data_IF_080361012843
#
_entry.id   IF_080361012843
#
_cell.length_a   1.000
_cell.length_b   1.000
_cell.length_c   1.000
_cell.angle_alpha   90.00
_cell.angle_beta   90.00
_cell.angle_gamma   90.00
#
_symmetry.space_group_name_H-M   'P 1'
#
loop_
_entity.id
_entity.type
_entity.pdbx_description
1 polymer ?
#
# COMPACT_ATOMS: atom_id res chain seq x y z
N UNK A 1 -2.97 -3.48 5.60
CA UNK A 1 -1.87 -4.08 5.86
C UNK A 1 -1.45 -4.76 4.54
N UNK A 2 -0.62 -4.54 3.96
CA UNK A 2 -0.20 -4.73 1.84
C UNK A 2 0.58 -5.61 2.41
N UNK A 3 1.11 -7.27 1.66
CA UNK A 3 1.89 -8.04 1.64
C UNK A 3 2.16 -8.61 0.53
N UNK A 4 3.00 -9.27 0.23
CA UNK A 4 3.73 -9.85 -0.73
C UNK A 4 4.16 -10.99 -0.15
N UNK A 5 3.63 -12.07 -1.27
CA UNK A 5 3.81 -13.65 -0.29
C UNK A 5 4.78 -14.43 -1.68
N UNK A 6 5.26 -15.44 -1.45
CA UNK A 6 6.36 -16.18 -2.18
C UNK A 6 5.04 -17.09 -3.30
N UNK A 7 4.25 -17.47 -4.49
CA UNK A 7 3.94 -17.68 -4.76
C UNK A 7 3.93 -19.44 -4.51
N UNK A 8 4.75 -19.86 -4.73
CA UNK A 8 5.02 -21.54 -4.15
C UNK A 8 4.64 -22.10 -3.06
N UNK A 9 4.69 -21.20 -1.90
CA UNK A 9 5.07 -21.70 -0.64
C UNK A 9 4.43 -20.69 0.38
N UNK A 10 4.14 -19.52 -0.17
CA UNK A 10 3.05 -18.96 0.57
C UNK A 10 3.57 -17.89 1.87
N UNK A 11 5.21 -18.24 1.79
CA UNK A 11 6.01 -17.21 2.85
C UNK A 11 5.68 -15.55 2.75
N UNK A 12 5.94 -15.03 3.19
CA UNK A 12 5.85 -13.63 3.41
C UNK A 12 7.37 -13.24 2.92
N UNK A 13 7.39 -12.57 1.92
CA UNK A 13 8.41 -11.28 1.00
C UNK A 13 8.78 -10.14 1.71
N UNK A 14 7.39 -9.67 1.74
CA UNK A 14 7.52 -8.35 2.66
C UNK A 14 6.33 -8.16 2.82
N UNK A 15 6.03 -6.96 3.87
CA UNK A 15 4.95 -6.43 4.70
C UNK A 15 5.13 -5.05 4.86
N UNK A 16 3.69 -4.17 4.27
CA UNK A 16 3.77 -2.99 4.38
C UNK A 16 2.32 -2.42 5.47
N UNK A 17 2.68 -1.12 6.06
CA UNK A 17 1.10 -0.83 6.84
C UNK A 17 1.10 0.77 5.92
N UNK A 18 0.32 0.54 5.36
CA UNK A 18 -0.27 2.12 4.88
C UNK A 18 -0.92 2.67 6.08
N UNK A 19 -1.12 2.18 7.16
CA UNK A 19 -2.11 3.27 8.16
C UNK A 19 -1.45 4.54 8.16
N UNK A 20 -2.68 5.49 7.99
CA UNK A 20 -1.93 6.59 8.08
C UNK A 20 -1.63 7.16 9.83
N UNK A 21 -0.60 7.82 9.94
CA UNK A 21 -0.03 8.74 11.19
C UNK A 21 -1.18 9.66 11.43
N UNK A 22 -2.18 9.99 12.40
CA UNK A 22 -2.69 10.88 12.76
C UNK A 22 -2.44 11.41 13.96
N UNK A 23 -1.89 12.45 14.36
CA UNK A 23 -1.33 13.12 15.69
C UNK A 23 -0.79 12.38 16.26
N UNK A 24 -0.70 12.35 17.79
CA UNK A 24 0.37 12.05 18.81
C UNK A 24 0.69 10.49 18.97
N UNK A 25 -0.93 9.51 18.79
CA UNK A 25 -1.44 8.93 19.38
C UNK A 25 -2.52 7.79 18.36
N UNK A 26 -2.53 8.40 17.20
CA UNK A 26 -3.59 7.46 16.76
C UNK A 26 -2.99 7.09 15.20
N UNK A 27 -3.33 5.68 15.15
CA UNK A 27 -2.65 5.19 13.18
C UNK A 27 -4.20 4.83 12.96
N UNK A 28 -4.61 5.95 11.74
CA UNK A 28 -6.00 5.57 11.21
C UNK A 28 -5.97 4.40 10.45
N UNK A 29 -6.73 3.68 9.81
CA UNK A 29 -6.59 2.59 9.07
C UNK A 29 -6.64 3.13 7.21
N UNK A 30 -5.92 2.73 6.72
CA UNK A 30 -5.29 2.93 5.05
C UNK A 30 -6.82 3.30 4.41
N UNK A 31 -7.91 3.05 4.86
CA UNK A 31 -9.49 1.91 4.14
C UNK A 31 -8.89 1.98 2.52
N UNK A 32 -8.33 1.04 2.51
CA UNK A 32 -7.64 0.50 1.03
C UNK A 32 -9.00 -0.04 0.95
N UNK A 33 -9.46 0.42 -1.10
CA UNK A 33 -10.85 0.11 -1.24
C UNK A 33 -10.37 -0.54 -3.19
N UNK A 34 -9.70 -0.14 -3.59
CA UNK A 34 -9.17 -0.46 -5.04
C UNK A 34 -8.27 -1.83 -5.11
N UNK A 35 -9.00 -2.17 -6.62
CA UNK A 35 -7.73 -3.48 -6.60
C UNK A 35 -6.37 -2.93 -6.38
N UNK A 36 -5.70 -4.26 -6.61
CA UNK A 36 -3.77 -3.76 -6.81
C UNK A 36 -3.97 -4.25 -8.11
N UNK A 37 -2.92 -3.06 -8.81
CA UNK A 37 -2.48 -3.67 -10.16
C UNK A 37 -0.74 -3.30 -10.19
N UNK A 38 0.04 -3.93 -10.74
CA UNK A 38 1.33 -3.92 -10.99
C UNK A 38 1.53 -3.48 -12.33
N UNK A 39 2.50 -2.68 -12.64
CA UNK A 39 3.15 -1.97 -13.41
C UNK A 39 4.67 -1.61 -13.13
N UNK A 40 5.37 -1.45 -14.00
CA UNK A 40 6.85 -0.38 -13.64
C UNK A 40 7.27 -0.75 -12.68
N UNK A 41 7.47 -1.97 -12.23
CA UNK A 41 8.46 -2.14 -10.73
C UNK A 41 7.69 -1.40 -9.68
N UNK A 42 6.36 -1.03 -10.17
CA UNK A 42 5.79 -0.18 -8.63
C UNK A 42 4.07 -1.29 -8.30
N UNK A 43 3.90 -1.70 -7.53
CA UNK A 43 2.28 -2.04 -6.64
C UNK A 43 1.55 -0.72 -6.51
N UNK A 44 0.13 -0.47 -7.20
CA UNK A 44 -0.29 0.75 -6.94
C UNK A 44 -1.90 0.30 -6.32
N UNK A 45 -2.22 1.11 -5.80
CA UNK A 45 -3.08 0.76 -4.36
C UNK A 45 -4.47 2.17 -4.60
N UNK A 46 -5.19 1.82 -4.81
CA UNK A 46 -6.14 2.84 -4.51
C UNK A 46 -7.46 3.13 -2.61
N UNK A 47 -7.42 4.24 -1.99
CA UNK A 47 -8.21 3.92 -0.80
C UNK A 47 -9.44 4.96 -0.73
N UNK A 48 -10.47 4.92 -0.17
CA UNK A 48 -11.49 5.62 -0.15
C UNK A 48 -10.95 6.65 0.82
N UNK A 49 -10.20 7.00 0.89
CA UNK A 49 -9.65 8.40 1.62
C UNK A 49 -9.95 9.25 0.20
N UNK A 50 -9.36 8.82 -1.09
CA UNK A 50 -8.68 9.38 -2.13
C UNK A 50 -7.47 9.59 -1.78
N UNK A 51 -6.63 8.77 -1.51
CA UNK A 51 -5.52 8.67 -1.96
C UNK A 51 -5.05 7.38 -2.94
N UNK A 52 -4.14 7.58 -3.66
CA UNK A 52 -3.48 6.62 -4.44
C UNK A 52 -1.97 6.15 -3.51
N UNK A 53 -1.28 5.01 -3.52
CA UNK A 53 -0.42 4.92 -2.80
C UNK A 53 0.26 3.66 -3.93
N UNK A 54 1.91 4.33 -4.11
CA UNK A 54 2.47 3.26 -5.06
C UNK A 54 3.50 2.58 -4.16
N UNK A 55 3.75 1.19 -4.41
CA UNK A 55 4.82 0.71 -3.25
C UNK A 55 6.17 0.13 -4.01
N UNK A 56 7.42 0.12 -3.88
CA UNK A 56 7.96 -0.34 -4.88
C UNK A 56 8.04 -2.11 -4.78
N UNK A 57 8.13 -2.60 -5.77
CA UNK A 57 7.96 -4.10 -5.70
C UNK A 57 8.92 -5.17 -5.22
N UNK A 58 9.84 -4.91 -4.82
CA UNK A 58 11.35 -5.22 -4.78
C UNK A 58 11.20 -5.58 -2.70
N UNK A 59 10.46 -4.26 -1.85
CA UNK A 59 10.49 -4.35 -0.45
C UNK A 59 9.37 -3.69 -0.16
N UNK A 60 8.56 -3.33 -0.76
CA UNK A 60 6.99 -2.89 -0.32
C UNK A 60 7.37 -2.00 0.42
N UNK A 61 8.33 -0.89 0.08
CA UNK A 61 7.97 0.46 0.82
C UNK A 61 7.57 1.64 -0.73
N UNK A 62 7.01 2.58 0.44
CA UNK A 62 6.05 3.47 -0.40
C UNK A 62 7.25 4.47 -1.24
N UNK A 63 6.75 4.27 -2.98
CA UNK A 63 7.73 4.66 -3.77
C UNK A 63 7.36 6.35 -3.61
N UNK A 64 5.70 6.33 -3.54
CA UNK A 64 5.25 7.83 -3.75
C UNK A 64 3.58 7.72 -3.04
N UNK A 65 3.11 8.76 -2.14
CA UNK A 65 1.64 9.07 -1.82
C UNK A 65 1.08 10.14 -2.54
N UNK A 66 -0.15 9.92 -2.95
CA UNK A 66 -0.85 11.20 -3.52
C UNK A 66 -2.32 11.22 -3.51
N UNK A 67 -2.95 12.46 -2.88
CA UNK A 67 -4.46 12.57 -2.95
C UNK A 67 -5.03 12.72 -4.48
N UNK A 68 -5.64 12.17 -4.67
CA UNK A 68 -6.60 12.82 -5.73
C UNK A 68 -7.70 13.17 -5.75
N UNK A 69 -7.71 13.72 -6.54
CA UNK A 69 -9.30 14.29 -6.64
C UNK A 69 -10.06 13.28 -7.77
N UNK A 70 -11.29 13.55 -7.44
CA UNK A 70 -12.57 12.86 -8.13
C UNK A 70 -12.95 13.53 -9.51
#
# INVERSE_FOLDING_TARGET
>A
MVKALNADDGKEIWSVSLAEKDGWFSKEPALLSGGLTVSGGHVYIGSEKAQVYALNTSDGTVAWQTKVAG
#
